data_IF_653597508624
#
_entry.id   IF_653597508624
#
_cell.length_a   1.000
_cell.length_b   1.000
_cell.length_c   1.000
_cell.angle_alpha   90.00
_cell.angle_beta   90.00
_cell.angle_gamma   90.00
#
_symmetry.space_group_name_H-M   'P 1'
#
loop_
_entity.id
_entity.type
_entity.pdbx_description
1 polymer ?
#
# COMPACT_ATOMS: atom_id res chain seq x y z
N UNK A 1 -11.41 -19.88 4.98
CA UNK A 1 -11.14 -19.41 5.89
C UNK A 1 -12.55 -19.06 6.33
N UNK A 2 -12.78 -20.16 7.93
CA UNK A 2 -13.77 -19.50 9.02
C UNK A 2 -13.87 -17.99 9.31
N UNK A 3 -14.94 -17.06 9.36
CA UNK A 3 -14.49 -15.80 10.01
C UNK A 3 -13.92 -15.95 11.54
N UNK A 4 -13.18 -15.54 11.85
CA UNK A 4 -12.62 -15.53 13.34
C UNK A 4 -13.62 -14.42 14.16
N UNK A 5 -13.81 -14.78 15.08
CA UNK A 5 -14.84 -14.75 15.79
C UNK A 5 -13.96 -13.31 17.09
N UNK A 6 -13.22 -13.09 17.04
CA UNK A 6 -12.40 -12.42 17.45
C UNK A 6 -11.87 -11.30 16.86
N UNK A 7 -12.26 -9.92 17.65
CA UNK A 7 -11.92 -8.50 17.65
C UNK A 7 -10.25 -8.58 17.09
N UNK A 8 -10.10 -8.27 15.89
CA UNK A 8 -8.68 -7.95 15.12
C UNK A 8 -8.00 -6.43 15.97
N UNK A 9 -7.32 -6.50 16.10
CA UNK A 9 -6.62 -4.52 16.32
C UNK A 9 -5.13 -4.36 15.96
N UNK A 10 -5.10 -2.60 15.53
CA UNK A 10 -4.03 -2.69 15.28
C UNK A 10 -4.05 -1.33 16.24
N UNK A 11 -2.76 -0.51 16.56
CA UNK A 11 -2.81 0.60 17.72
C UNK A 11 -4.33 0.72 18.63
N UNK A 12 -4.31 -0.64 18.76
CA UNK A 12 -5.54 -0.41 19.98
C UNK A 12 -6.86 -0.43 19.38
N UNK A 13 -7.27 -0.05 18.35
CA UNK A 13 -8.35 0.44 17.44
C UNK A 13 -8.75 -0.60 16.63
N UNK A 14 -9.80 -0.86 16.37
CA UNK A 14 -10.62 -1.98 15.63
C UNK A 14 -10.20 -1.96 14.04
N UNK A 15 -9.63 -3.19 13.51
CA UNK A 15 -9.25 -3.50 11.90
C UNK A 15 -10.75 -2.54 11.29
N UNK A 16 -11.79 -2.76 11.16
CA UNK A 16 -13.12 -2.53 10.96
C UNK A 16 -13.08 -1.08 10.64
N UNK A 17 -12.59 -0.09 11.76
CA UNK A 17 -12.73 0.75 11.80
C UNK A 17 -11.96 1.80 10.93
N UNK A 18 -10.85 1.49 10.42
CA UNK A 18 -9.92 1.89 9.79
C UNK A 18 -10.50 2.16 8.42
N UNK A 19 -10.39 3.65 7.24
CA UNK A 19 -10.32 3.92 6.17
C UNK A 19 -9.68 3.25 5.18
N UNK A 20 -9.83 2.47 4.45
CA UNK A 20 -8.86 1.93 3.19
C UNK A 20 -7.48 2.49 3.06
N UNK A 21 -7.46 4.01 2.69
CA UNK A 21 -6.57 4.60 2.65
C UNK A 21 -5.85 4.78 3.90
N UNK A 22 -6.14 4.82 5.13
CA UNK A 22 -5.12 4.78 6.63
C UNK A 22 -4.83 3.75 6.95
N UNK A 23 -5.62 2.24 6.55
CA UNK A 23 -5.06 1.50 6.67
C UNK A 23 -4.01 1.31 6.07
N UNK A 24 -4.05 1.44 4.89
CA UNK A 24 -2.83 1.14 3.76
C UNK A 24 -1.63 1.58 3.95
N UNK A 25 -1.74 3.31 4.66
CA UNK A 25 -0.21 3.54 5.16
C UNK A 25 0.14 3.20 6.26
N UNK A 26 -0.33 2.20 7.10
CA UNK A 26 0.12 1.81 8.59
C UNK A 26 0.33 0.47 8.75
N UNK A 27 -0.01 -0.77 7.01
CA UNK A 27 0.30 -2.10 6.74
C UNK A 27 0.61 -1.78 5.66
N UNK A 28 1.99 -3.07 4.89
CA UNK A 28 2.45 -3.19 4.10
C UNK A 28 2.28 -4.74 4.17
N UNK A 29 2.05 -5.26 2.78
CA UNK A 29 2.43 -6.82 2.57
C UNK A 29 3.35 -7.42 1.44
N UNK A 30 3.96 -7.67 1.53
CA UNK A 30 5.40 -8.79 0.89
C UNK A 30 4.69 -9.85 0.41
N UNK A 31 3.88 -10.33 -0.67
CA UNK A 31 3.65 -11.80 -1.52
C UNK A 31 4.23 -12.22 -1.69
N UNK A 32 4.90 -13.27 -1.46
CA UNK A 32 5.61 -14.45 -1.50
C UNK A 32 5.45 -15.23 -2.83
N UNK A 33 4.52 -15.38 -3.33
CA UNK A 33 4.32 -15.24 -4.79
C UNK A 33 4.63 -14.21 -5.95
N UNK A 34 5.36 -14.78 -7.18
CA UNK A 34 5.54 -13.57 -7.78
C UNK A 34 4.28 -13.38 -8.80
N UNK A 35 3.42 -12.53 -8.68
CA UNK A 35 2.17 -11.81 -9.86
C UNK A 35 2.71 -11.51 -11.07
N UNK A 36 2.13 -12.63 -12.42
CA UNK A 36 2.51 -12.60 -13.39
C UNK A 36 2.36 -11.17 -14.02
N UNK A 37 1.45 -10.24 -13.66
CA UNK A 37 1.02 -8.70 -13.48
C UNK A 37 2.33 -7.97 -13.24
N UNK A 38 3.15 -7.88 -12.78
CA UNK A 38 4.53 -7.15 -12.37
C UNK A 38 5.35 -7.14 -13.48
N UNK A 39 5.72 -8.34 -14.10
CA UNK A 39 6.55 -8.67 -15.14
C UNK A 39 6.46 -7.36 -16.69
N UNK A 40 5.11 -6.93 -16.88
CA UNK A 40 4.97 -5.83 -17.38
C UNK A 40 5.44 -4.37 -16.93
N UNK A 41 5.49 -3.97 -15.93
CA UNK A 41 5.92 -2.30 -15.22
C UNK A 41 7.67 -2.39 -14.83
N UNK A 42 7.79 -1.44 -14.99
CA UNK A 42 9.60 -1.50 -14.72
C UNK A 42 9.74 -1.00 -13.46
N UNK A 43 10.54 -1.47 -12.56
CA UNK A 43 11.14 -1.22 -11.19
C UNK A 43 10.74 0.48 -10.77
N UNK A 44 10.61 1.40 -11.57
CA UNK A 44 10.16 2.61 -11.39
C UNK A 44 8.71 3.15 -10.78
N UNK A 45 7.82 1.58 -11.58
CA UNK A 45 6.20 1.70 -11.31
C UNK A 45 6.21 1.19 -10.12
N UNK A 46 6.59 -0.21 -10.04
CA UNK A 46 6.51 -1.04 -8.98
C UNK A 46 6.84 -0.22 -7.92
N UNK A 47 7.50 0.50 -8.10
CA UNK A 47 8.15 1.17 -6.40
C UNK A 47 7.25 2.61 -6.33
N UNK A 48 6.30 3.32 -7.38
CA UNK A 48 6.13 4.26 -7.28
C UNK A 48 4.67 4.03 -6.86
N UNK A 49 4.31 2.86 -6.96
CA UNK A 49 2.61 2.42 -6.88
C UNK A 49 2.88 2.15 -5.27
N UNK A 50 3.90 1.99 -4.65
CA UNK A 50 3.75 2.01 -2.89
C UNK A 50 3.24 3.37 -2.19
N UNK A 51 3.77 4.19 -3.09
CA UNK A 51 3.23 5.61 -2.94
C UNK A 51 1.56 5.50 -2.83
N UNK A 52 0.98 4.79 -3.59
CA UNK A 52 -0.53 5.49 -3.73
C UNK A 52 -1.75 5.51 -2.56
N UNK A 53 -1.57 4.81 -1.48
CA UNK A 53 -1.79 5.16 -0.16
C UNK A 53 -1.67 7.09 0.43
N UNK A 54 -0.95 7.99 -0.39
CA UNK A 54 -0.28 8.97 0.14
C UNK A 54 -1.03 9.83 -0.92
N UNK A 55 -1.11 9.40 -2.60
CA UNK A 55 -1.26 10.50 -3.46
C UNK A 55 -2.81 10.94 -3.39
N UNK A 56 -3.03 12.05 -3.88
CA UNK A 56 -4.22 12.83 -4.08
C UNK A 56 -5.43 12.37 -4.71
N UNK A 57 -6.61 12.42 -4.27
CA UNK A 57 -7.50 12.22 -5.05
C UNK A 57 -7.72 12.31 -6.26
N UNK A 58 -7.83 11.72 -7.46
CA UNK A 58 -7.73 12.55 -9.04
C UNK A 58 -6.37 13.04 -8.93
N UNK A 59 -5.26 13.29 -8.56
CA UNK A 59 -4.06 13.48 -9.15
C UNK A 59 -3.14 12.34 -9.92
N UNK A 60 -2.02 13.36 -10.24
CA UNK A 60 -1.08 12.26 -10.81
C UNK A 60 0.14 11.83 -8.98
N UNK A 61 1.08 11.27 -9.15
CA UNK A 61 2.02 11.35 -8.24
C UNK A 61 2.91 12.37 -7.94
N UNK A 62 2.83 13.43 -6.78
CA UNK A 62 3.67 14.62 -6.78
C UNK A 62 5.07 14.27 -6.96
N UNK A 63 5.72 15.19 -6.92
CA UNK A 63 7.18 15.30 -7.01
C UNK A 63 8.09 14.90 -5.62
N UNK A 64 7.50 14.68 -4.69
CA UNK A 64 7.80 14.14 -3.12
C UNK A 64 7.32 12.98 -3.21
N UNK A 65 6.03 12.04 -3.65
CA UNK A 65 6.31 10.80 -4.21
C UNK A 65 7.28 10.25 -4.99
N UNK A 66 7.48 11.34 -6.38
CA UNK A 66 8.43 10.53 -6.80
C UNK A 66 9.99 10.63 -6.48
N UNK A 67 10.68 11.47 -5.94
CA UNK A 67 11.61 11.81 -5.27
C UNK A 67 11.84 10.49 -3.42
N UNK A 68 10.83 10.30 -3.27
CA UNK A 68 10.54 9.13 -1.97
C UNK A 68 10.92 7.80 -3.13
N UNK A 69 10.44 7.31 -3.81
CA UNK A 69 10.26 6.54 -4.46
C UNK A 69 12.01 6.43 -5.32
N UNK A 70 12.20 7.57 -5.76
CA UNK A 70 13.91 7.40 -6.42
C UNK A 70 14.67 6.80 -5.26
N UNK A 71 14.50 7.29 -4.16
CA UNK A 71 15.62 7.16 -2.76
C UNK A 71 15.63 5.86 -2.14
N UNK A 72 14.39 4.89 -2.78
CA UNK A 72 14.53 4.03 -2.64
C UNK A 72 14.06 2.73 -3.44
N UNK A 73 14.71 3.03 -4.82
CA UNK A 73 15.22 2.25 -6.17
C UNK A 73 16.82 2.12 -6.06
#
# INVERSE_FOLDING_TARGET
>A
LLPSKDKITLNQKPLESYKGREFAQLVAVLTQSRDSMIDDFLVKDIVLMGRYPYKQHFGTYSAEDVKIAEHYM
#
